data_IF_411295474692
#
_entry.id   IF_411295474692
#
_cell.length_a   1.000
_cell.length_b   1.000
_cell.length_c   1.000
_cell.angle_alpha   90.00
_cell.angle_beta   90.00
_cell.angle_gamma   90.00
#
_symmetry.space_group_name_H-M   'P 1'
#
loop_
_entity.id
_entity.type
_entity.pdbx_description
1 polymer ?
#
# COMPACT_ATOMS: atom_id res chain seq x y z
N UNK A 1 18.63 4.86 -1.51
CA UNK A 1 17.29 4.20 -1.06
C UNK A 1 16.44 4.61 -1.40
N UNK A 2 15.43 4.40 -2.29
CA UNK A 2 14.75 5.05 -2.70
C UNK A 2 13.77 4.19 -3.68
N UNK A 3 11.89 4.81 -3.10
CA UNK A 3 11.84 4.40 -1.97
C UNK A 3 10.10 5.06 -2.54
N UNK A 4 8.77 4.28 -2.00
CA UNK A 4 7.65 4.16 -2.60
C UNK A 4 6.30 4.98 -2.38
N UNK A 5 5.51 5.41 -2.96
CA UNK A 5 4.15 5.58 -2.38
C UNK A 5 3.55 4.69 -2.79
N UNK A 6 3.06 3.82 -1.33
CA UNK A 6 2.10 2.59 -1.15
C UNK A 6 0.86 2.67 -0.14
N UNK A 7 -0.15 3.00 -0.74
CA UNK A 7 -1.74 3.59 -0.96
C UNK A 7 -2.13 2.86 -0.26
N UNK A 8 -2.25 2.71 1.18
CA UNK A 8 -3.75 2.23 1.53
C UNK A 8 -4.86 3.07 2.25
N UNK A 9 -5.69 3.34 1.12
CA UNK A 9 -6.82 3.96 1.95
C UNK A 9 -7.30 3.64 2.77
N UNK A 10 -6.66 4.91 4.29
CA UNK A 10 -7.51 5.65 5.46
C UNK A 10 -8.68 5.64 5.13
N UNK A 11 -9.85 5.44 4.92
CA UNK A 11 -10.89 5.31 4.82
C UNK A 11 -11.58 5.41 6.22
N UNK A 12 -11.94 6.63 7.01
CA UNK A 12 -12.27 6.59 7.74
C UNK A 12 -14.06 6.12 7.64
N UNK A 13 -14.11 4.85 7.65
CA UNK A 13 -15.32 4.19 7.62
C UNK A 13 -15.76 3.12 8.99
N UNK A 14 -16.77 3.23 10.16
CA UNK A 14 -16.61 1.97 10.56
C UNK A 14 -16.96 0.48 9.92
N UNK A 15 -16.35 -0.20 9.88
CA UNK A 15 -15.95 -1.67 9.56
C UNK A 15 -16.34 -1.94 8.28
N UNK A 16 -15.12 -1.44 7.25
CA UNK A 16 -15.45 -2.41 5.97
C UNK A 16 -14.84 -3.35 6.06
N UNK A 17 -14.49 -4.76 5.93
CA UNK A 17 -14.56 -6.06 6.08
C UNK A 17 -13.40 -5.95 4.41
N UNK A 18 -13.09 -4.96 4.08
CA UNK A 18 -12.46 -5.62 2.66
C UNK A 18 -11.77 -3.89 2.76
N UNK A 19 -10.38 -4.19 3.18
CA UNK A 19 -9.22 -2.88 3.02
C UNK A 19 -8.12 -3.58 2.10
N UNK A 20 -7.78 -2.21 1.37
CA UNK A 20 -6.39 -2.43 0.04
C UNK A 20 -5.30 -3.14 1.61
N UNK A 21 -4.92 -4.10 1.37
CA UNK A 21 -3.81 -4.49 2.55
C UNK A 21 -2.23 -4.77 1.87
N UNK A 22 -1.12 -4.59 2.86
CA UNK A 22 -0.06 -4.90 2.69
C UNK A 22 0.56 -6.28 2.83
N UNK A 23 1.83 -6.93 3.13
CA UNK A 23 2.32 -8.30 3.50
C UNK A 23 2.77 -7.90 5.47
N UNK A 24 3.04 -8.35 6.33
CA UNK A 24 3.17 -8.22 7.86
C UNK A 24 4.54 -7.23 7.50
N UNK A 25 5.39 -7.83 6.92
CA UNK A 25 6.62 -6.96 6.71
C UNK A 25 7.29 -6.38 5.87
N UNK A 26 6.00 -5.52 5.62
CA UNK A 26 6.11 -4.20 4.22
C UNK A 26 6.48 -3.13 5.62
N UNK A 27 7.63 -2.24 5.61
CA UNK A 27 7.85 -1.39 6.45
C UNK A 27 7.22 -0.22 5.76
N UNK A 28 6.79 0.60 6.94
CA UNK A 28 5.68 1.70 7.03
C UNK A 28 6.82 3.00 7.48
N UNK A 29 6.94 4.30 6.46
CA UNK A 29 7.42 5.55 7.35
C UNK A 29 6.99 6.52 8.57
N UNK A 30 7.46 6.19 9.28
CA UNK A 30 7.20 7.52 10.56
C UNK A 30 7.51 8.44 10.22
N UNK A 31 6.86 9.49 10.88
CA UNK A 31 7.06 11.01 10.89
C UNK A 31 8.54 11.36 11.03
N UNK A 32 9.56 10.62 11.83
CA UNK A 32 10.54 10.84 12.21
C UNK A 32 11.78 10.61 11.03
N UNK A 33 11.39 9.54 9.81
CA UNK A 33 11.75 8.83 9.22
C UNK A 33 12.23 7.65 9.29
N UNK A 34 12.35 7.01 10.23
CA UNK A 34 12.43 5.60 10.98
C UNK A 34 11.41 4.94 9.86
N UNK A 35 11.63 3.82 9.68
CA UNK A 35 10.66 2.25 9.54
C UNK A 35 10.37 1.54 10.38
N UNK A 36 9.16 0.71 10.54
CA UNK A 36 8.63 -0.12 11.52
C UNK A 36 7.75 -0.84 10.26
N UNK A 37 7.65 -2.36 10.41
CA UNK A 37 6.96 -3.10 9.55
C UNK A 37 5.54 -2.71 10.11
N UNK A 38 4.59 -2.94 8.74
CA UNK A 38 3.10 -2.21 9.48
C UNK A 38 2.30 -3.45 10.33
N UNK A 39 2.27 -4.70 10.60
CA UNK A 39 2.33 -5.89 11.80
C UNK A 39 2.78 -5.38 12.68
N UNK A 40 3.73 -4.35 13.39
CA UNK A 40 4.58 -3.65 14.46
C UNK A 40 4.15 -2.08 14.75
N UNK A 41 3.13 -1.71 14.04
CA UNK A 41 2.51 -0.77 14.29
C UNK A 41 1.62 -0.44 15.20
N UNK A 42 1.26 0.89 15.81
CA UNK A 42 0.11 0.71 16.91
C UNK A 42 -0.41 2.16 17.14
N UNK A 43 -1.91 2.06 17.71
CA UNK A 43 -2.27 3.02 17.61
C UNK A 43 -1.88 4.70 17.97
N UNK A 44 -1.22 5.84 17.97
CA UNK A 44 -0.55 6.79 18.13
C UNK A 44 0.75 7.22 17.52
N UNK A 45 1.19 5.73 17.11
CA UNK A 45 2.08 5.95 15.82
C UNK A 45 1.96 6.79 14.84
N UNK A 46 3.04 8.24 14.64
CA UNK A 46 2.81 9.13 13.73
C UNK A 46 3.68 8.64 12.43
N UNK A 47 2.58 8.47 11.66
CA UNK A 47 3.41 8.29 9.99
C UNK A 47 3.73 9.13 9.25
N UNK A 48 4.54 9.03 7.98
CA UNK A 48 4.81 10.24 7.17
C UNK A 48 3.44 9.71 5.79
N UNK A 49 2.88 10.81 5.35
CA UNK A 49 1.79 11.08 4.79
C UNK A 49 2.07 11.91 3.15
N UNK A 50 1.45 12.03 2.80
CA UNK A 50 1.03 13.21 1.92
C UNK A 50 -0.10 14.20 1.82
N UNK A 51 0.29 15.43 1.73
CA UNK A 51 -0.73 16.95 1.64
C UNK A 51 -0.99 17.01 0.93
N UNK A 52 -1.60 16.46 -0.35
CA UNK A 52 -2.28 17.40 -1.76
C UNK A 52 -2.31 18.34 -2.06
N UNK A 53 -3.36 18.76 -0.85
CA UNK A 53 -3.48 20.47 -0.73
C UNK A 53 -2.35 21.31 -0.76
N UNK A 54 -1.27 20.71 -0.48
CA UNK A 54 -0.28 21.42 -0.62
C UNK A 54 0.84 20.94 -1.06
N UNK A 55 1.09 19.76 -1.57
CA UNK A 55 1.94 18.93 -2.49
C UNK A 55 3.16 18.39 -1.78
N UNK A 56 3.09 18.49 -0.39
CA UNK A 56 4.30 18.02 0.35
C UNK A 56 3.83 17.18 1.20
N UNK A 57 5.11 16.55 2.32
CA UNK A 57 4.61 15.59 3.33
C UNK A 57 4.26 16.36 4.41
N UNK A 58 3.56 15.41 5.07
CA UNK A 58 2.61 16.17 6.09
C UNK A 58 2.63 14.40 7.48
N UNK A 59 2.34 14.74 8.66
CA UNK A 59 2.21 14.01 9.64
C UNK A 59 0.59 12.94 9.72
N UNK A 60 0.77 12.10 9.77
CA UNK A 60 -0.85 11.35 10.54
C UNK A 60 -0.66 10.88 11.66
N UNK A 61 -1.78 10.49 12.16
CA UNK A 61 -1.61 9.63 13.51
C UNK A 61 -2.55 8.37 13.36
N UNK A 62 -1.86 7.14 13.58
CA UNK A 62 -2.49 5.62 13.71
C UNK A 62 -3.59 5.76 14.39
N UNK A 63 -5.23 5.40 13.96
CA UNK A 63 -6.30 5.45 14.72
C UNK A 63 -6.27 4.00 15.06
N UNK A 64 -6.48 3.33 13.70
CA UNK A 64 -6.60 1.63 14.29
C UNK A 64 -5.26 0.73 12.94
N UNK A 65 -4.88 -0.41 13.32
CA UNK A 65 -4.16 -1.39 12.58
C UNK A 65 -5.37 -2.35 12.55
N UNK A 66 -5.51 -2.77 11.00
CA UNK A 66 -6.48 -3.70 10.90
C UNK A 66 -5.92 -4.82 10.24
N UNK A 67 -5.96 -5.65 10.77
CA UNK A 67 -5.56 -7.27 10.09
C UNK A 67 -6.56 -8.00 9.77
N UNK A 68 -6.36 -8.49 8.55
CA UNK A 68 -7.26 -9.17 7.20
C UNK A 68 -5.96 -11.16 7.11
N UNK A 69 -6.81 -11.77 6.22
CA UNK A 69 -6.09 -13.02 5.39
C UNK A 69 -6.67 -12.76 4.31
N UNK A 70 -5.31 -12.78 3.45
CA UNK A 70 -5.95 -12.80 1.45
C UNK A 70 -5.35 -14.00 1.38
N UNK A 71 -6.20 -14.78 0.37
CA UNK A 71 -5.30 -15.62 -0.36
C UNK A 71 -4.69 -15.12 -1.52
N UNK A 72 -4.97 -13.70 -1.88
CA UNK A 72 -4.44 -13.66 -3.02
C UNK A 72 -3.87 -11.86 -2.56
N UNK A 73 -2.36 -12.39 -3.29
CA UNK A 73 -1.09 -10.89 -3.21
C UNK A 73 -0.52 -10.93 -4.90
N UNK A 74 -0.54 -9.91 -4.74
CA UNK A 74 0.44 -9.32 -5.70
C UNK A 74 1.73 -8.54 -5.17
N UNK A 75 3.20 -8.16 -6.00
CA UNK A 75 3.94 -7.87 -6.14
C UNK A 75 4.35 -6.97 -6.80
N UNK A 76 5.11 -5.66 -6.12
CA UNK A 76 5.22 -4.27 -7.04
C UNK A 76 6.96 -4.66 -6.62
N UNK A 77 7.84 -4.52 -7.90
CA UNK A 77 8.98 -4.61 -7.95
C UNK A 77 9.37 -3.08 -7.90
N UNK A 78 10.48 -2.13 -7.60
CA UNK A 78 10.97 -0.81 -7.99
C UNK A 78 11.90 -1.07 -8.85
N UNK A 79 12.04 -0.07 -9.70
CA UNK A 79 13.41 0.31 -9.82
C UNK A 79 15.00 -0.05 -9.53
N UNK A 80 14.76 0.17 -8.39
CA UNK A 80 15.98 -0.25 -7.11
C UNK A 80 16.04 -1.44 -7.14
N UNK A 81 15.81 -2.15 -8.07
CA UNK A 81 15.90 -3.75 -7.61
C UNK A 81 15.87 -4.31 -6.60
N UNK A 82 15.83 -4.07 -5.72
CA UNK A 82 16.30 -3.98 -4.13
C UNK A 82 14.58 -4.09 -3.65
N UNK A 83 14.05 -3.40 -3.61
CA UNK A 83 12.69 -3.09 -2.63
C UNK A 83 11.32 -3.56 -3.29
N UNK A 84 10.87 -4.50 -2.79
CA UNK A 84 9.72 -5.18 -3.18
C UNK A 84 8.65 -5.19 -2.55
N UNK A 85 7.01 -4.55 -2.90
CA UNK A 85 6.47 -4.53 -2.15
C UNK A 85 4.99 -5.41 -2.61
N UNK A 86 4.30 -6.54 -1.44
CA UNK A 86 3.20 -7.30 -1.49
C UNK A 86 2.38 -6.98 -1.07
N UNK A 87 1.04 -6.65 -1.87
CA UNK A 87 -0.24 -6.20 -1.74
C UNK A 87 -1.12 -6.97 -1.89
N UNK A 88 -2.26 -6.97 -1.53
CA UNK A 88 -3.86 -7.64 -2.10
C UNK A 88 -3.83 -6.83 -3.59
N UNK A 89 -4.24 -7.51 -4.44
CA UNK A 89 -4.62 -7.12 -5.73
C UNK A 89 -5.40 -5.69 -5.97
N UNK A 90 -6.56 -5.71 -5.39
CA UNK A 90 -7.57 -4.34 -5.15
C UNK A 90 -7.04 -3.37 -4.23
N UNK A 91 -6.12 -3.63 -3.82
CA UNK A 91 -5.47 -2.55 -3.47
C UNK A 91 -5.11 -0.87 -3.93
N UNK A 92 -5.92 -0.22 -3.65
CA UNK A 92 -5.42 1.46 -4.00
C UNK A 92 -3.67 2.03 -4.06
N UNK A 93 -3.96 2.23 -5.18
CA UNK A 93 -2.47 3.24 -5.47
C UNK A 93 -1.99 4.34 -6.34
N UNK A 94 -1.60 5.47 -5.65
CA UNK A 94 -1.70 6.58 -6.50
C UNK A 94 -0.68 6.53 -7.66
N UNK A 95 -0.77 6.40 -8.80
CA UNK A 95 0.00 6.89 -10.60
C UNK A 95 0.46 8.30 -10.69
N UNK A 96 1.83 8.51 -10.05
CA UNK A 96 2.15 9.72 -10.19
C UNK A 96 2.23 9.81 -11.89
N UNK A 97 2.53 9.29 -12.30
CA UNK A 97 2.19 8.83 -14.13
C UNK A 97 1.03 9.05 -14.79
N UNK A 98 0.34 8.86 -13.87
CA UNK A 98 -1.23 9.26 -14.54
C UNK A 98 -2.07 9.84 -13.57
N UNK A 99 -1.85 10.71 -12.74
CA UNK A 99 -2.55 11.74 -11.61
C UNK A 99 -4.04 10.76 -11.07
N UNK A 100 -3.64 9.83 -10.71
CA UNK A 100 -5.13 9.07 -10.71
C UNK A 100 -4.72 7.82 -9.83
N UNK A 101 -6.16 7.48 -9.03
CA UNK A 101 -5.79 5.88 -8.42
C UNK A 101 -5.92 4.63 -9.05
N UNK A 102 -5.28 4.18 -9.28
CA UNK A 102 -5.00 2.64 -9.88
C UNK A 102 -4.69 1.68 -8.54
N UNK A 103 -5.46 0.07 -9.63
CA UNK A 103 -4.89 -0.99 -8.88
C UNK A 103 -5.36 -1.89 -9.79
N UNK A 104 -5.17 -3.28 -9.13
CA UNK A 104 -4.67 -4.59 -10.04
C UNK A 104 -6.05 -5.15 -10.42
N UNK A 105 -7.15 -4.31 -9.07
CA UNK A 105 -8.45 -5.31 -9.27
C UNK A 105 -9.26 -3.71 -9.17
N UNK A 106 -9.58 -3.21 -10.12
CA UNK A 106 -10.10 -1.93 -10.04
C UNK A 106 -12.04 -2.25 -9.54
N UNK A 107 -12.57 -3.11 -9.76
CA UNK A 107 -13.94 -3.38 -9.46
C UNK A 107 -13.67 -3.78 -8.36
N UNK A 108 -12.78 -4.51 -7.62
CA UNK A 108 -13.36 -4.84 -6.37
C UNK A 108 -12.61 -3.74 -5.09
N UNK A 109 -12.03 -2.92 -5.86
CA UNK A 109 -11.61 -1.67 -5.35
C UNK A 109 -12.31 -0.33 -4.93
N UNK A 110 -13.70 -0.66 -6.37
CA UNK A 110 -14.53 0.07 -6.21
C UNK A 110 -15.80 0.00 -4.89
N UNK A 111 -16.36 -1.59 -5.40
CA UNK A 111 -16.97 -2.34 -4.31
C UNK A 111 -16.66 -2.33 -3.26
N UNK A 112 -15.48 -2.56 -2.53
CA UNK A 112 -15.43 -2.78 -1.00
C UNK A 112 -14.51 -0.82 -0.60
N UNK A 113 -13.98 -0.65 -1.97
CA UNK A 113 -13.97 1.62 -0.79
C UNK A 113 -14.44 2.36 -1.52
N UNK A 114 -15.28 2.41 -2.32
CA UNK A 114 -15.95 3.19 -2.74
C UNK A 114 -15.48 4.26 -4.33
N UNK A 115 -13.87 3.75 -4.16
CA UNK A 115 -13.10 4.61 -4.39
C UNK A 115 -13.06 4.42 -6.05
N UNK A 116 -13.14 5.18 -6.94
CA UNK A 116 -12.84 4.92 -8.44
C UNK A 116 -11.36 4.93 -8.77
N UNK A 117 -11.35 3.66 -9.31
CA UNK A 117 -9.31 3.28 -9.45
C UNK A 117 -9.64 2.61 -11.44
N UNK A 118 -8.26 2.75 -11.68
CA UNK A 118 -8.19 2.20 -13.43
C UNK A 118 -6.79 1.71 -12.74
N UNK A 119 -7.00 0.58 -13.78
CA UNK A 119 -6.43 -0.69 -13.95
C UNK A 119 -4.99 -0.17 -14.01
N UNK A 120 -4.04 -1.04 -13.23
CA UNK A 120 -2.53 -0.90 -12.93
C UNK A 120 -1.74 -1.05 -13.69
N UNK A 121 -0.70 -0.33 -14.34
CA UNK A 121 0.15 -1.08 -15.77
C UNK A 121 1.10 -1.68 -14.98
N UNK A 122 1.53 -2.84 -16.01
CA UNK A 122 2.66 -3.17 -15.51
C UNK A 122 3.94 -2.67 -15.74
N UNK A 123 4.65 -1.50 -15.75
CA UNK A 123 5.10 -0.43 -15.34
C UNK A 123 4.79 0.48 -15.50
N UNK A 124 4.13 0.72 -13.53
CA UNK A 124 3.54 1.92 -13.34
C UNK A 124 4.25 2.81 -12.87
N UNK A 125 4.52 4.08 -12.97
CA UNK A 125 4.75 4.90 -12.18
C UNK A 125 4.08 5.49 -10.90
N UNK A 126 5.03 4.93 -9.43
CA UNK A 126 4.29 5.69 -8.34
C UNK A 126 5.26 6.62 -8.44
N UNK A 127 5.55 7.53 -7.17
CA UNK A 127 6.40 8.50 -6.52
C UNK A 127 7.24 8.20 -5.27
N UNK A 128 8.01 9.23 -4.97
CA UNK A 128 8.59 8.83 -3.01
C UNK A 128 8.08 10.05 -2.62
N UNK A 129 8.99 9.66 -1.26
CA UNK A 129 8.97 10.23 -0.06
C UNK A 129 8.40 11.96 -0.08
N UNK A 130 9.20 12.24 -1.27
CA UNK A 130 9.73 13.71 -1.92
C UNK A 130 8.68 14.21 -2.97
N UNK A 131 7.72 13.66 -2.99
CA UNK A 131 6.84 13.65 -4.66
C UNK A 131 7.35 13.35 -5.58
N UNK A 132 8.88 12.82 -6.23
CA UNK A 132 9.55 12.34 -7.58
C UNK A 132 8.64 11.26 -7.65
N UNK A 133 9.13 11.04 -9.31
CA UNK A 133 8.54 9.80 -9.64
C UNK A 133 9.42 8.74 -9.89
N UNK A 134 9.14 8.07 -9.27
CA UNK A 134 9.42 6.03 -8.74
C UNK A 134 8.73 4.83 -9.80
N UNK A 135 9.77 4.10 -10.75
CA UNK A 135 8.88 3.08 -11.44
C UNK A 135 9.25 1.91 -10.88
N UNK A 136 8.07 1.28 -10.75
CA UNK A 136 7.97 -0.07 -10.86
C UNK A 136 7.16 -1.44 -11.36
N UNK A 137 7.93 -2.10 -11.80
CA UNK A 137 7.04 -3.41 -12.22
C UNK A 137 6.66 -4.02 -11.75
N UNK A 138 4.87 -4.12 -11.85
CA UNK A 138 3.51 -4.91 -11.36
C UNK A 138 3.96 -6.04 -11.75
N UNK A 139 3.83 -7.37 -10.75
CA UNK A 139 4.07 -8.26 -10.72
C UNK A 139 2.68 -9.18 -10.13
N UNK A 140 1.85 -9.66 -11.01
CA UNK A 140 0.49 -10.49 -10.96
C UNK A 140 1.32 -12.51 -10.50
N UNK A 141 0.60 -12.17 -9.50
CA UNK A 141 1.26 -13.79 -8.80
C UNK A 141 2.69 -14.53 -8.98
N UNK A 142 2.96 -13.51 -7.92
CA UNK A 142 4.60 -13.72 -8.47
C UNK A 142 5.35 -15.33 -8.05
N UNK A 143 6.20 -15.83 -8.69
CA UNK A 143 6.71 -16.75 -8.06
C UNK A 143 7.57 -17.49 -6.99
N UNK A 144 7.72 -15.95 -5.96
CA UNK A 144 7.64 -15.79 -4.57
C UNK A 144 6.48 -16.36 -3.58
N UNK A 145 5.38 -16.15 -3.85
CA UNK A 145 4.10 -16.70 -3.46
C UNK A 145 3.88 -17.80 -4.24
N UNK A 146 4.17 -18.17 -5.36
CA UNK A 146 4.07 -19.69 -5.81
C UNK A 146 4.61 -20.65 -5.45
N UNK A 147 5.74 -20.38 -5.27
CA UNK A 147 7.30 -21.37 -4.12
C UNK A 147 6.51 -21.66 -2.95
N UNK A 148 5.70 -20.53 -2.38
CA UNK A 148 5.67 -20.61 -0.63
C UNK A 148 3.98 -21.62 -0.91
N UNK A 149 3.23 -21.33 -1.66
CA UNK A 149 2.54 -22.10 -2.02
C UNK A 149 2.10 -23.44 -2.32
N UNK A 150 3.68 -23.77 -3.09
CA UNK A 150 3.79 -25.54 -3.04
C UNK A 150 3.92 -25.90 -1.58
N UNK A 151 3.04 -25.21 -0.62
CA UNK A 151 3.38 -25.85 0.58
C UNK A 151 1.55 -25.16 1.41
N UNK A 152 0.83 -25.49 0.67
CA UNK A 152 -0.90 -25.59 0.99
C UNK A 152 -1.21 -24.07 0.93
N UNK A 153 -2.45 -24.41 0.86
CA UNK A 153 -3.37 -23.11 0.21
C UNK A 153 -3.36 -21.85 1.87
N UNK A 154 -2.55 -21.59 1.82
CA UNK A 154 -2.48 -20.64 3.38
C UNK A 154 -2.33 -19.50 2.84
N UNK A 155 -4.12 -18.88 3.54
CA UNK A 155 -4.26 -17.60 3.47
C UNK A 155 -2.98 -17.07 4.37
N UNK A 156 -2.61 -15.29 3.84
CA UNK A 156 -1.64 -14.50 4.09
C UNK A 156 -2.10 -13.75 5.43
N UNK A 157 -1.64 -13.18 6.37
CA UNK A 157 -1.81 -12.05 7.09
C UNK A 157 -1.42 -10.98 6.44
N UNK A 158 -2.64 -9.97 5.72
CA UNK A 158 -2.53 -8.83 5.27
C UNK A 158 -2.87 -7.55 6.40
N UNK A 159 -2.13 -6.32 6.47
CA UNK A 159 -2.37 -5.25 7.17
C UNK A 159 -2.53 -4.15 6.31
N UNK A 160 -3.47 -2.71 6.73
CA UNK A 160 -3.88 -1.61 6.65
C UNK A 160 -3.69 -0.60 8.11
N UNK A 161 -3.77 0.79 7.54
CA UNK A 161 -3.83 1.66 8.92
C UNK A 161 -5.23 2.36 8.13
N UNK A 162 -5.73 2.65 9.80
CA UNK A 162 -6.51 4.00 9.69
C UNK A 162 -5.79 5.07 10.07
N UNK A 163 -6.11 6.48 9.84
CA UNK A 163 -5.21 7.80 9.65
C UNK A 163 -6.51 8.62 10.01
N UNK A 164 -6.12 9.18 11.46
CA UNK A 164 -6.69 10.57 11.49
C UNK A 164 -6.86 12.02 10.61
N UNK A 165 -5.80 11.68 9.20
CA UNK A 165 -6.03 12.72 8.31
C UNK A 165 -4.85 12.10 7.27
N UNK A 166 -5.40 12.22 6.24
CA UNK A 166 -4.82 12.16 5.14
C UNK A 166 -5.30 10.87 4.87
N UNK A 167 -5.20 10.26 3.46
CA UNK A 167 -5.62 8.78 3.00
C UNK A 167 -4.81 8.10 2.42
N UNK A 168 -3.24 8.52 3.02
CA UNK A 168 -2.12 8.34 2.28
C UNK A 168 -1.01 7.93 3.09
N UNK A 169 -0.51 6.95 3.35
CA UNK A 169 1.61 6.32 3.93
C UNK A 169 2.19 6.30 3.00
N UNK A 170 3.55 6.16 3.24
CA UNK A 170 4.56 5.38 2.65
C UNK A 170 4.75 3.80 2.77
N UNK A 171 4.89 3.12 1.76
CA UNK A 171 5.50 2.14 2.78
C UNK A 171 6.62 1.13 1.86
N UNK A 172 7.61 0.31 1.61
CA UNK A 172 8.47 -0.14 1.25
C UNK A 172 8.93 -1.94 1.12
#
# INVERSE_FOLDING_TARGET
MRLVFLVGAAIALPQADGSGCFAAQTPVTLWDGTRRAIANMSVGDVVRTWDESRGRPAAARVLAVTRLWSSEVMDILLEDGATRITSTPDHPFWSHGSGRIVSADPASTKADYGLEAFMIGANETFADEDGRPLRGAVVLGSPAVARQLRGGGGRREVFTLCLDRHHWFFAH
#
